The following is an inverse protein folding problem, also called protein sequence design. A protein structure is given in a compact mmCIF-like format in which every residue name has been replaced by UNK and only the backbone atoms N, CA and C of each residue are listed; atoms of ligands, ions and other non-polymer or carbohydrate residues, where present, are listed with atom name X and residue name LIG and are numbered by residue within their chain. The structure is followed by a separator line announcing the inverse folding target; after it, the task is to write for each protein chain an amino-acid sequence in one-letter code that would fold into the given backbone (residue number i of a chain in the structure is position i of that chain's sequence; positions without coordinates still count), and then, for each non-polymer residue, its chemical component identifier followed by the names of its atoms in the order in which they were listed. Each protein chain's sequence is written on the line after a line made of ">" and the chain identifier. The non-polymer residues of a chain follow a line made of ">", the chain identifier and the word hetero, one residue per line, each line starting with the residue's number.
data_IF_282511549402
#
_entry.id   IF_282511549402
#
_cell.length_a   1.000
_cell.length_b   1.000
_cell.length_c   1.000
_cell.angle_alpha   90.00
_cell.angle_beta   90.00
_cell.angle_gamma   90.00
#
_symmetry.space_group_name_H-M   'P 1'
#
loop_
_entity.id
_entity.type
_entity.pdbx_description
1 polymer ?
#
# COMPACT_ATOMS: atom_id res chain seq x y z
N UNK A 1 73.41 -62.02 9.10
CA UNK A 1 72.23 -62.02 9.40
C UNK A 1 72.09 -60.40 8.47
N UNK A 2 70.95 -60.33 8.03
CA UNK A 2 70.73 -59.62 6.84
C UNK A 2 69.47 -58.42 7.39
N UNK A 3 69.96 -57.19 7.50
CA UNK A 3 69.20 -56.30 7.21
C UNK A 3 69.08 -55.18 6.24
N UNK A 4 68.55 -55.48 5.44
CA UNK A 4 68.01 -54.34 4.13
C UNK A 4 67.75 -53.05 5.03
N UNK A 5 67.61 -51.52 4.84
CA UNK A 5 66.93 -50.58 4.84
C UNK A 5 66.27 -50.26 3.82
N UNK A 6 64.43 -49.98 4.01
CA UNK A 6 63.62 -49.85 2.24
C UNK A 6 63.46 -48.71 3.58
N UNK A 7 62.39 -47.25 2.74
CA UNK A 7 63.02 -46.00 2.63
C UNK A 7 62.55 -44.82 3.42
N UNK A 8 62.54 -44.30 4.29
CA UNK A 8 61.68 -43.09 4.27
C UNK A 8 61.61 -42.09 3.55
N UNK A 9 61.15 -42.20 2.33
CA UNK A 9 60.81 -41.21 1.34
C UNK A 9 59.55 -40.67 1.20
N UNK A 10 58.27 -41.07 1.23
CA UNK A 10 56.88 -41.31 1.22
C UNK A 10 56.29 -39.91 2.34
N UNK A 11 56.49 -39.83 2.94
CA UNK A 11 55.84 -38.63 4.17
C UNK A 11 56.07 -37.21 3.73
N UNK A 12 57.04 -36.33 2.81
CA UNK A 12 57.08 -35.26 2.44
C UNK A 12 56.42 -34.64 1.73
N UNK A 13 55.84 -35.32 0.92
CA UNK A 13 55.32 -35.20 0.00
C UNK A 13 53.51 -35.18 0.20
N UNK A 14 53.09 -35.96 1.08
CA UNK A 14 50.93 -35.94 1.41
C UNK A 14 50.97 -34.63 1.88
N UNK A 15 52.02 -34.12 2.97
CA UNK A 15 51.50 -32.38 3.48
C UNK A 15 50.83 -31.45 2.50
N UNK A 16 51.61 -31.38 1.35
CA UNK A 16 51.77 -30.19 0.17
C UNK A 16 50.02 -30.93 -0.24
N UNK A 17 50.09 -32.11 -0.77
CA UNK A 17 49.11 -32.64 -1.44
C UNK A 17 47.93 -32.38 -0.65
N UNK A 18 47.78 -32.82 -0.01
CA UNK A 18 46.56 -32.71 1.64
C UNK A 18 46.07 -30.92 1.45
N UNK A 19 47.08 -30.36 1.32
CA UNK A 19 46.83 -28.48 0.90
C UNK A 19 46.23 -28.06 -0.05
N UNK A 20 46.62 -28.96 -1.12
CA UNK A 20 46.42 -28.35 -2.08
C UNK A 20 44.43 -29.25 -2.44
N UNK A 21 44.47 -30.05 -1.93
CA UNK A 21 42.95 -30.89 -1.84
C UNK A 21 42.05 -30.34 -1.04
N UNK A 22 42.78 -29.59 -0.09
CA UNK A 22 42.01 -28.88 0.87
C UNK A 22 41.58 -27.87 -0.23
N UNK A 23 42.66 -27.07 -0.30
CA UNK A 23 42.23 -25.53 -0.96
C UNK A 23 41.20 -25.62 -2.19
N UNK A 24 41.46 -26.95 -2.96
CA UNK A 24 40.60 -26.98 -4.17
C UNK A 24 39.38 -27.46 -3.62
N UNK A 25 39.02 -28.53 -2.04
CA UNK A 25 37.73 -28.82 -2.12
C UNK A 25 36.99 -27.08 -1.27
N UNK A 26 37.62 -26.48 -1.03
CA UNK A 26 37.71 -24.75 0.00
C UNK A 26 37.03 -24.04 -1.60
N UNK A 27 37.88 -24.15 -2.43
CA UNK A 27 37.71 -23.01 -4.36
C UNK A 27 36.51 -23.79 -4.49
N UNK A 28 36.08 -24.94 -4.71
CA UNK A 28 34.92 -25.72 -5.16
C UNK A 28 33.68 -25.76 -4.46
N UNK A 29 33.40 -25.70 -3.07
CA UNK A 29 33.03 -25.12 -2.44
C UNK A 29 32.25 -23.26 -2.49
N UNK A 30 33.24 -22.46 -2.49
CA UNK A 30 32.84 -21.23 -3.06
C UNK A 30 32.33 -21.23 -3.97
N UNK A 31 32.59 -22.20 -5.21
CA UNK A 31 31.90 -22.06 -6.74
C UNK A 31 31.17 -22.56 -6.76
N UNK A 32 30.80 -23.97 -6.12
CA UNK A 32 29.43 -24.62 -5.50
C UNK A 32 28.64 -23.97 -4.31
N UNK A 33 28.93 -22.84 -3.69
CA UNK A 33 28.26 -22.37 -3.02
C UNK A 33 27.08 -21.94 -3.69
N UNK A 34 25.56 -21.96 -3.35
CA UNK A 34 24.34 -22.18 -4.12
C UNK A 34 24.53 -20.37 -3.72
N UNK A 35 24.84 -19.48 -4.58
CA UNK A 35 24.64 -18.35 -4.43
C UNK A 35 23.03 -17.90 -4.54
N UNK A 36 22.91 -17.29 -3.66
CA UNK A 36 21.19 -16.95 -2.96
C UNK A 36 21.28 -16.41 -4.25
N UNK A 37 20.52 -16.35 -5.76
CA UNK A 37 20.08 -16.11 -6.61
C UNK A 37 18.56 -15.02 -5.98
N UNK A 38 18.76 -14.32 -5.58
CA UNK A 38 17.80 -13.37 -4.21
C UNK A 38 16.39 -13.23 -5.63
N UNK A 39 15.80 -13.97 -5.77
CA UNK A 39 14.84 -13.68 -6.96
C UNK A 39 14.03 -12.26 -6.82
N UNK A 40 14.25 -11.57 -7.90
CA UNK A 40 13.87 -10.44 -8.11
C UNK A 40 12.12 -10.10 -8.12
N UNK A 41 12.38 -9.26 -7.09
CA UNK A 41 10.83 -9.00 -6.81
C UNK A 41 10.03 -8.05 -7.88
N UNK A 42 9.23 -8.60 -8.65
CA UNK A 42 8.50 -8.01 -8.97
C UNK A 42 7.74 -6.63 -8.14
N UNK A 43 7.57 -5.68 -9.79
CA UNK A 43 6.85 -4.19 -9.69
C UNK A 43 5.62 -4.46 -8.45
N UNK A 44 5.35 -3.55 -8.00
CA UNK A 44 3.80 -3.16 -7.17
C UNK A 44 4.35 -2.49 -5.39
N UNK A 45 3.36 -2.86 -5.08
CA UNK A 45 3.02 -2.25 -3.58
C UNK A 45 3.76 -3.11 -2.76
N UNK A 46 4.88 -2.20 -1.57
CA UNK A 46 4.89 -3.31 0.15
C UNK A 46 4.04 -2.75 0.72
N UNK A 47 3.16 -4.16 1.40
CA UNK A 47 2.21 -4.24 2.65
C UNK A 47 3.32 -4.28 4.26
N UNK A 48 3.08 -3.42 4.97
CA UNK A 48 3.40 -3.79 6.10
C UNK A 48 2.71 -3.84 6.84
N UNK A 49 2.28 -5.09 7.39
CA UNK A 49 0.94 -5.90 8.50
C UNK A 49 1.20 -5.17 9.65
N UNK A 50 0.27 -5.16 10.75
CA UNK A 50 0.37 -4.34 12.13
C UNK A 50 1.36 -5.29 12.80
N UNK A 51 2.47 -4.78 13.46
CA UNK A 51 3.63 -5.42 14.25
C UNK A 51 2.89 -5.94 15.45
N UNK A 52 2.89 -7.18 15.93
CA UNK A 52 2.68 -7.68 16.78
C UNK A 52 3.36 -7.67 18.08
N UNK A 53 3.07 -7.68 19.19
CA UNK A 53 3.53 -7.67 20.17
C UNK A 53 3.63 -8.49 21.62
N UNK A 54 4.42 -9.39 21.60
CA UNK A 54 3.93 -10.37 22.55
C UNK A 54 3.83 -10.61 24.34
N UNK A 55 4.35 -9.70 24.60
CA UNK A 55 4.49 -9.43 26.12
C UNK A 55 3.59 -8.39 26.81
N UNK A 56 2.29 -7.91 26.03
CA UNK A 56 1.50 -7.80 27.04
C UNK A 56 0.04 -8.24 27.36
N UNK A 57 -0.27 -8.52 28.18
CA UNK A 57 -1.44 -9.19 28.64
C UNK A 57 -3.04 -8.86 28.34
N UNK A 58 -2.84 -7.75 27.56
CA UNK A 58 -3.93 -6.48 26.42
C UNK A 58 -3.34 -6.79 25.34
N UNK A 59 -2.05 -6.29 24.79
CA UNK A 59 -1.78 -6.50 23.63
C UNK A 59 -2.90 -5.65 22.76
N UNK A 60 -3.08 -4.58 22.83
CA UNK A 60 -4.05 -3.68 22.61
C UNK A 60 -3.81 -3.13 21.27
N UNK A 61 -5.03 -3.65 20.34
CA UNK A 61 -4.69 -3.38 18.37
C UNK A 61 -4.52 -2.54 18.54
N UNK A 62 -4.45 -1.05 18.80
CA UNK A 62 -4.07 0.40 18.67
C UNK A 62 -2.53 0.30 18.66
N UNK A 63 -2.10 -0.61 19.39
CA UNK A 63 -0.28 -0.18 19.22
C UNK A 63 0.30 -0.72 18.61
N UNK A 64 -0.51 -1.92 18.10
CA UNK A 64 0.31 -2.54 16.37
C UNK A 64 0.29 -1.86 15.37
N UNK A 65 -0.88 -1.01 15.26
CA UNK A 65 -0.76 0.17 13.93
C UNK A 65 0.01 1.21 14.38
N UNK A 66 0.21 1.28 15.63
CA UNK A 66 1.40 2.43 16.51
C UNK A 66 2.83 2.37 15.43
N UNK A 67 3.06 0.94 15.84
CA UNK A 67 3.92 0.18 15.60
C UNK A 67 4.43 0.15 14.13
N UNK A 68 3.48 -0.20 13.33
CA UNK A 68 3.20 0.02 11.88
C UNK A 68 3.37 1.19 11.34
N UNK A 69 2.90 1.98 11.80
CA UNK A 69 2.77 3.60 11.20
C UNK A 69 4.52 4.01 11.67
N UNK A 70 5.36 3.36 12.65
CA UNK A 70 6.22 4.02 13.18
C UNK A 70 7.63 2.91 12.37
N UNK A 71 7.46 2.00 11.54
CA UNK A 71 8.08 0.90 10.49
C UNK A 71 7.98 1.53 9.55
N UNK A 72 6.73 2.04 8.64
CA UNK A 72 6.36 2.65 7.50
C UNK A 72 6.94 3.73 7.35
N UNK A 73 7.02 4.63 8.49
CA UNK A 73 7.91 5.59 8.26
C UNK A 73 9.72 5.51 8.02
N UNK A 74 9.82 4.58 8.21
CA UNK A 74 11.61 4.17 7.95
C UNK A 74 12.05 3.97 6.39
N UNK A 75 10.53 3.39 5.62
CA UNK A 75 10.94 2.96 4.20
C UNK A 75 10.72 4.19 3.67
N UNK A 76 11.58 3.58 2.02
CA UNK A 76 11.40 4.36 1.29
C UNK A 76 10.90 3.73 -0.05
N UNK A 77 9.99 5.27 -0.68
CA UNK A 77 9.27 4.91 -1.60
C UNK A 77 10.19 4.49 -2.94
N UNK A 78 9.55 4.30 -3.36
CA UNK A 78 10.22 4.35 -5.38
C UNK A 78 8.83 3.87 -6.40
N UNK A 79 8.57 4.00 -7.51
CA UNK A 79 7.66 4.44 -8.36
C UNK A 79 7.27 2.23 -9.06
N UNK A 80 8.69 1.79 -8.59
CA UNK A 80 8.72 0.11 -8.82
C UNK A 80 7.67 -0.13 -7.47
N UNK A 81 8.24 0.25 -6.15
CA UNK A 81 7.41 -0.24 -4.83
C UNK A 81 6.95 0.40 -3.90
N UNK A 82 5.92 1.28 -3.88
CA UNK A 82 4.83 1.98 -3.69
C UNK A 82 4.36 1.54 -1.82
N UNK A 83 4.93 2.05 -1.05
CA UNK A 83 5.00 1.72 0.55
C UNK A 83 3.49 2.04 0.77
N UNK A 84 2.45 0.99 1.37
CA UNK A 84 0.83 1.62 1.35
C UNK A 84 0.83 1.99 3.21
N UNK A 85 0.05 3.40 3.69
CA UNK A 85 0.35 3.82 4.84
C UNK A 85 -0.83 2.62 5.65
N UNK A 86 -0.57 2.71 6.76
CA UNK A 86 -1.63 2.05 7.44
C UNK A 86 -3.00 2.61 7.07
N UNK A 87 -3.54 3.33 6.89
CA UNK A 87 -4.90 3.57 6.15
C UNK A 87 -5.45 2.62 5.05
N UNK A 88 -4.41 2.80 4.00
CA UNK A 88 -4.40 1.96 2.84
C UNK A 88 -4.33 0.65 3.11
N UNK A 89 -3.97 0.28 3.93
CA UNK A 89 -3.47 -1.64 4.83
C UNK A 89 -4.71 -1.93 5.24
N UNK A 90 -5.48 -0.97 6.69
CA UNK A 90 -6.46 -1.57 6.57
C UNK A 90 -7.97 -1.34 5.67
N UNK A 91 -7.37 -0.49 4.90
CA UNK A 91 -8.71 -0.65 3.73
C UNK A 91 -8.37 -1.87 2.73
N UNK A 92 -7.10 -2.17 2.44
CA UNK A 92 -6.78 -3.57 1.64
C UNK A 92 -7.54 -4.62 2.46
N UNK A 93 -6.93 -5.12 3.76
CA UNK A 93 -6.96 -6.15 4.38
C UNK A 93 -8.63 -6.40 4.60
N UNK A 94 -9.24 -5.40 4.86
CA UNK A 94 -11.13 -5.47 4.49
C UNK A 94 -11.36 -5.96 3.33
N UNK A 95 -10.64 -6.06 2.10
CA UNK A 95 -11.28 -5.99 0.66
C UNK A 95 -11.01 -7.88 0.41
N UNK A 96 -10.06 -8.10 1.55
CA UNK A 96 -9.83 -9.81 1.61
C UNK A 96 -10.38 -10.47 3.13
N UNK A 97 -11.54 -9.45 3.26
CA UNK A 97 -12.28 -10.40 3.74
C UNK A 97 -12.20 -10.35 5.21
N UNK A 98 -11.14 -9.40 5.55
CA UNK A 98 -10.78 -9.12 7.16
C UNK A 98 -10.73 -8.10 7.80
N UNK A 99 -11.90 -7.99 8.63
CA UNK A 99 -12.23 -7.17 9.60
C UNK A 99 -11.08 -6.45 10.86
N UNK A 100 -10.94 -5.71 10.84
CA UNK A 100 -10.22 -5.25 12.20
C UNK A 100 -10.84 -5.89 13.33
N UNK A 101 -9.77 -6.96 14.58
CA UNK A 101 -9.99 -7.91 15.21
C UNK A 101 -10.82 -8.89 14.43
N UNK A 102 -11.16 -9.18 13.24
CA UNK A 102 -11.60 -10.56 12.66
C UNK A 102 -10.87 -11.71 13.40
N UNK A 103 -11.21 -12.87 13.91
CA UNK A 103 -10.59 -13.89 14.52
C UNK A 103 -10.59 -15.02 13.62
N UNK A 104 -10.32 -14.87 11.87
CA UNK A 104 -9.69 -15.72 11.17
C UNK A 104 -8.73 -15.43 10.81
N UNK A 105 -7.77 -16.34 10.39
CA UNK A 105 -6.41 -16.21 10.40
C UNK A 105 -6.59 -14.99 8.94
N UNK A 106 -5.69 -13.98 9.28
CA UNK A 106 -5.33 -13.11 7.78
C UNK A 106 -4.79 -13.93 6.79
N UNK A 107 -5.26 -14.44 5.26
CA UNK A 107 -5.00 -15.38 4.35
C UNK A 107 -3.94 -14.01 3.50
N UNK A 108 -2.58 -14.45 4.01
CA UNK A 108 -1.57 -13.41 3.34
C UNK A 108 -1.42 -13.53 1.80
N UNK A 109 -1.48 -15.02 1.21
CA UNK A 109 -1.71 -14.83 -0.24
C UNK A 109 -2.79 -14.35 -0.56
N UNK A 110 -4.30 -14.63 -0.50
CA UNK A 110 -5.29 -14.04 -1.14
C UNK A 110 -5.18 -12.17 -0.64
N UNK A 111 -4.37 -11.70 0.42
CA UNK A 111 -4.42 -10.05 0.17
C UNK A 111 -2.75 -10.04 -0.96
N UNK A 112 -1.92 -10.44 -1.47
CA UNK A 112 -0.81 -10.62 -2.35
C UNK A 112 -1.75 -10.28 -3.61
N UNK A 113 -2.80 -11.47 -4.02
CA UNK A 113 -3.33 -11.51 -4.67
C UNK A 113 -4.18 -10.57 -5.17
N UNK A 114 -5.09 -9.83 -4.06
CA UNK A 114 -6.01 -8.83 -4.20
C UNK A 114 -5.77 -7.51 -4.44
N UNK A 115 -4.31 -7.06 -3.98
CA UNK A 115 -3.58 -6.15 -3.61
C UNK A 115 -2.42 -6.04 -4.84
N UNK A 116 -2.05 -7.08 -5.27
CA UNK A 116 -1.00 -7.23 -6.52
C UNK A 116 0.25 -6.54 -5.74
N UNK A 117 -0.15 -6.82 -4.61
CA UNK A 117 1.81 -6.48 -3.94
C UNK A 117 2.72 -7.08 -4.02
N UNK A 118 4.00 -6.12 -3.84
CA UNK A 118 4.86 -7.72 -4.48
C UNK A 118 5.64 -8.07 -2.55
N UNK A 119 5.39 -7.64 -1.99
CA UNK A 119 5.65 -7.77 -0.78
C UNK A 119 4.76 -7.25 0.63
N UNK A 120 4.71 -8.24 1.35
CA UNK A 120 3.62 -8.68 2.33
C UNK A 120 4.72 -9.04 3.45
N UNK A 121 5.17 -8.20 5.01
CA UNK A 121 5.50 -7.85 5.52
C UNK A 121 5.13 -8.07 7.26
N UNK A 122 4.80 -9.46 7.62
CA UNK A 122 4.21 -9.79 8.67
C UNK A 122 5.91 -9.46 9.85
N UNK A 123 5.60 -8.91 11.23
CA UNK A 123 6.46 -8.78 12.28
C UNK A 123 5.79 -9.25 13.40
N UNK A 124 6.70 -9.67 14.20
CA UNK A 124 5.81 -9.85 15.55
C UNK A 124 7.49 -9.47 16.58
N UNK A 125 7.48 -8.44 17.60
CA UNK A 125 7.87 -8.17 18.56
C UNK A 125 8.22 -9.37 19.69
N UNK A 126 9.13 -9.74 19.94
CA UNK A 126 9.43 -9.96 21.72
C UNK A 126 10.54 -9.14 22.10
N UNK A 127 10.43 -9.52 23.62
CA UNK A 127 11.72 -9.22 24.58
C UNK A 127 11.51 -9.78 25.18
N UNK A 128 12.86 -9.92 25.42
CA UNK A 128 13.46 -10.78 26.65
C UNK A 128 14.78 -10.16 27.06
N UNK A 129 14.64 -10.03 28.37
CA UNK A 129 15.98 -9.79 29.29
C UNK A 129 16.14 -8.09 29.06
N UNK A 130 15.35 -7.47 28.67
CA UNK A 130 16.31 -6.07 28.11
C UNK A 130 16.68 -6.02 26.79
N UNK A 131 16.19 -6.95 25.92
CA UNK A 131 16.83 -6.73 24.36
C UNK A 131 15.37 -7.40 24.18
N UNK A 132 15.53 -6.53 22.85
CA UNK A 132 14.17 -6.55 21.85
C UNK A 132 14.23 -7.87 20.75
N UNK A 133 13.75 -8.83 20.29
CA UNK A 133 13.89 -9.60 18.84
C UNK A 133 12.74 -9.14 18.47
N UNK A 134 12.77 -8.75 17.05
CA UNK A 134 11.40 -8.69 15.58
C UNK A 134 12.17 -10.40 14.80
N UNK A 135 10.61 -10.79 15.00
CA UNK A 135 10.68 -11.71 14.32
C UNK A 135 9.72 -11.42 12.66
N UNK A 136 10.22 -11.80 11.76
CA UNK A 136 9.94 -11.03 10.41
C UNK A 136 9.79 -12.45 9.78
N UNK A 137 8.51 -12.64 8.50
CA UNK A 137 8.45 -12.85 7.60
C UNK A 137 7.83 -12.15 6.02
N UNK A 138 8.47 -12.48 5.09
CA UNK A 138 8.66 -11.97 4.24
C UNK A 138 7.53 -12.42 3.04
N UNK A 139 6.37 -12.21 2.49
CA UNK A 139 6.01 -13.09 1.28
C UNK A 139 5.58 -12.11 0.45
N UNK A 140 6.27 -12.93 -0.90
CA UNK A 140 6.16 -12.20 -1.94
C UNK A 140 5.10 -13.81 -2.73
N UNK A 141 5.17 -13.02 -4.09
CA UNK A 141 4.36 -13.94 -5.39
C UNK A 141 4.65 -15.61 -5.52
N UNK A 142 6.16 -15.21 -5.66
CA UNK A 142 6.96 -16.42 -5.48
C UNK A 142 8.21 -16.63 -4.63
N UNK A 143 7.82 -15.81 -3.38
CA UNK A 143 9.06 -16.04 -2.47
C UNK A 143 8.51 -16.04 -1.08
N UNK A 144 8.92 -16.41 -0.16
CA UNK A 144 9.13 -16.50 1.21
C UNK A 144 10.10 -16.40 1.85
N UNK A 145 10.54 -15.15 2.78
CA UNK A 145 11.36 -15.42 3.55
C UNK A 145 11.32 -15.00 5.09
N UNK A 146 12.17 -15.64 5.91
CA UNK A 146 11.49 -15.84 7.08
C UNK A 146 13.01 -14.90 8.03
N UNK A 147 13.12 -14.65 9.01
CA UNK A 147 14.66 -14.31 9.99
C UNK A 147 14.01 -13.19 10.63
N UNK A 148 14.87 -12.86 11.47
CA UNK A 148 14.71 -11.97 13.47
C UNK A 148 16.15 -11.26 13.24
N UNK A 149 16.17 -10.49 13.71
CA UNK A 149 16.67 -8.83 14.29
C UNK A 149 16.66 -9.10 15.69
N UNK A 150 17.80 -8.54 16.04
CA UNK A 150 17.81 -8.12 17.79
C UNK A 150 18.35 -6.88 17.79
N UNK A 151 17.86 -6.07 18.87
CA UNK A 151 18.51 -4.35 19.15
C UNK A 151 18.39 -4.39 20.48
N UNK A 152 18.51 -3.38 20.76
CA UNK A 152 18.66 -2.89 22.28
C UNK A 152 17.00 -1.68 22.59
N UNK A 153 16.53 -1.57 21.30
CA UNK A 153 15.35 -0.98 21.45
C UNK A 153 14.52 -0.86 20.31
N UNK A 154 13.32 -0.75 20.13
CA UNK A 154 12.29 -0.88 19.35
C UNK A 154 12.85 -0.04 17.74
N UNK A 155 13.19 0.67 18.05
CA UNK A 155 13.78 2.16 17.04
C UNK A 155 14.60 1.42 16.34
N UNK A 156 15.69 0.94 16.88
CA UNK A 156 16.65 0.57 15.96
C UNK A 156 16.14 -1.02 15.42
N UNK A 157 15.28 -1.99 15.92
CA UNK A 157 14.62 -2.81 15.17
C UNK A 157 13.60 -2.08 13.68
N UNK A 158 13.21 -1.63 13.91
CA UNK A 158 12.20 -0.74 12.64
C UNK A 158 13.34 -0.28 11.85
N UNK A 159 14.16 0.67 11.77
CA UNK A 159 15.45 0.83 11.22
C UNK A 159 15.90 -0.43 10.40
N UNK A 160 16.43 -1.16 11.42
CA UNK A 160 17.18 -2.39 10.72
C UNK A 160 16.18 -3.47 9.71
N UNK A 161 15.00 -3.19 9.94
CA UNK A 161 13.70 -4.35 8.98
C UNK A 161 13.65 -3.47 7.82
N UNK A 162 13.89 -2.29 8.09
CA UNK A 162 13.62 -1.02 6.92
C UNK A 162 14.60 -1.07 6.39
N UNK A 163 16.02 -0.95 6.46
CA UNK A 163 17.33 -1.43 5.83
C UNK A 163 16.99 -2.48 4.85
N UNK A 164 16.76 -3.76 5.44
CA UNK A 164 16.66 -5.05 4.80
C UNK A 164 15.25 -4.75 4.18
N UNK A 165 14.06 -4.58 3.52
CA UNK A 165 13.77 -3.98 2.89
C UNK A 165 14.05 -3.37 1.86
N UNK A 166 14.39 -2.16 2.20
CA UNK A 166 14.71 -0.95 1.40
C UNK A 166 15.91 -1.50 0.02
N UNK A 167 16.56 -2.40 1.03
CA UNK A 167 17.55 -3.10 0.01
C UNK A 167 17.27 -3.84 -0.88
N UNK A 168 16.04 -4.41 -0.63
CA UNK A 168 15.63 -5.80 -1.66
C UNK A 168 14.61 -5.25 -2.53
N UNK A 169 14.08 -4.21 -2.47
CA UNK A 169 13.50 -3.08 -3.55
C UNK A 169 14.41 -2.24 -3.78
N UNK A 170 15.53 -2.14 -3.47
CA UNK A 170 16.43 -1.27 -4.54
C UNK A 170 16.11 -0.01 -4.13
N UNK A 171 15.22 0.74 -3.46
CA UNK A 171 14.61 1.98 -2.54
C UNK A 171 16.04 2.95 -2.34
N UNK A 172 16.00 4.03 -3.01
CA UNK A 172 17.04 4.62 -3.05
C UNK A 172 16.88 5.54 -1.60
N UNK A 173 17.26 6.12 -1.04
CA UNK A 173 17.20 7.21 0.44
C UNK A 173 16.68 8.16 -0.11
N UNK A 174 15.43 8.92 0.07
CA UNK A 174 14.83 9.99 -0.24
C UNK A 174 15.26 11.51 0.87
N UNK A 175 16.14 12.20 0.48
CA UNK A 175 16.39 13.29 1.53
C UNK A 175 15.54 13.80 2.38
N UNK A 176 14.04 13.44 2.27
CA UNK A 176 12.92 14.94 2.84
C UNK A 176 12.88 13.15 3.65
N UNK A 177 13.33 13.23 4.82
CA UNK A 177 12.60 12.64 6.06
C UNK A 177 11.42 13.03 6.05
N UNK A 178 10.32 12.14 5.92
CA UNK A 178 8.87 12.09 6.33
C UNK A 178 8.98 12.85 7.87
N UNK A 179 8.88 13.89 8.54
CA UNK A 179 8.26 13.85 10.28
C UNK A 179 6.87 12.92 10.16
N UNK A 180 7.19 11.69 10.73
CA UNK A 180 6.47 10.77 10.96
C UNK A 180 5.43 11.56 12.49
N UNK A 181 4.11 11.98 12.17
CA UNK A 181 3.55 12.62 13.00
C UNK A 181 2.97 11.21 13.18
N UNK A 182 2.54 10.43 14.31
CA UNK A 182 2.11 9.32 14.89
C UNK A 182 0.57 9.46 15.57
N UNK A 183 0.18 9.45 14.34
CA UNK A 183 -1.53 9.47 14.16
C UNK A 183 -2.58 8.26 14.79
N UNK A 184 -1.71 7.24 14.74
CA UNK A 184 -2.15 6.02 15.46
C UNK A 184 -1.98 5.76 16.92
N UNK A 185 -1.35 6.69 17.51
CA UNK A 185 -1.12 6.82 18.78
C UNK A 185 -2.20 6.87 19.99
N UNK A 186 -3.51 7.20 19.76
CA UNK A 186 -4.57 7.11 20.10
C UNK A 186 -5.67 6.32 19.60
N UNK A 187 -5.68 5.08 20.99
CA UNK A 187 -6.53 4.00 20.56
C UNK A 187 -8.44 4.38 20.19
N UNK A 188 -8.93 5.64 20.13
CA UNK A 188 -10.23 6.00 19.48
C UNK A 188 -9.81 6.82 17.67
N UNK A 189 -8.66 6.48 17.36
CA UNK A 189 -8.64 6.39 15.79
C UNK A 189 -8.97 5.06 15.44
N UNK A 190 -8.15 3.85 16.06
CA UNK A 190 -8.69 2.68 15.36
C UNK A 190 -9.77 2.22 15.95
N UNK A 191 -10.35 2.78 16.52
CA UNK A 191 -12.14 1.99 17.05
C UNK A 191 -12.97 3.04 15.90
N UNK A 192 -12.73 3.99 15.97
CA UNK A 192 -13.41 4.55 14.78
C UNK A 192 -13.23 4.27 13.64
N UNK A 193 -12.31 3.82 13.14
CA UNK A 193 -11.79 3.38 12.16
C UNK A 193 -12.35 1.96 11.52
N UNK A 194 -12.54 1.16 12.93
CA UNK A 194 -13.40 -0.43 13.09
C UNK A 194 -14.69 0.05 12.86
N UNK A 195 -15.20 0.85 13.64
CA UNK A 195 -17.17 1.71 13.13
C UNK A 195 -17.16 1.65 12.23
N UNK A 196 -16.80 2.46 11.18
CA UNK A 196 -16.45 2.41 9.34
C UNK A 196 -16.68 1.64 9.14
N UNK A 197 -15.59 0.79 9.10
CA UNK A 197 -15.61 -0.33 8.57
C UNK A 197 -16.99 -1.84 8.78
N UNK A 198 -17.52 -2.02 9.93
CA UNK A 198 -19.00 -2.42 10.21
C UNK A 198 -20.26 -1.04 9.97
N UNK A 199 -19.94 0.07 9.10
CA UNK A 199 -20.73 0.81 8.48
C UNK A 199 -21.46 1.17 10.09
N UNK A 200 -21.11 1.49 11.08
CA UNK A 200 -21.44 2.67 12.42
C UNK A 200 -21.50 3.52 12.22
N UNK A 201 -21.33 4.15 11.07
CA UNK A 201 -21.06 5.94 11.25
C UNK A 201 -21.29 6.48 12.38
N UNK A 202 -23.06 6.41 13.26
CA UNK A 202 -22.93 7.21 14.20
C UNK A 202 -22.04 7.21 14.97
N UNK A 203 -21.62 5.93 16.04
CA UNK A 203 -20.53 5.54 16.85
C UNK A 203 -18.97 6.37 16.37
N UNK A 204 -19.31 5.81 14.78
CA UNK A 204 -17.46 6.65 14.67
C UNK A 204 -17.55 8.14 14.77
N UNK A 205 -18.67 8.80 14.33
CA UNK A 205 -18.26 10.24 14.45
C UNK A 205 -18.70 10.57 15.67
N UNK A 206 -19.20 9.99 16.90
CA UNK A 206 -18.90 10.18 18.06
C UNK A 206 -17.91 9.83 18.65
N UNK A 207 -17.03 9.06 18.30
CA UNK A 207 -15.71 8.25 18.86
C UNK A 207 -14.83 9.61 18.23
N UNK A 208 -14.59 9.94 16.67
CA UNK A 208 -14.13 10.72 15.99
C UNK A 208 -13.69 12.27 16.94
N UNK A 209 -15.44 12.50 17.04
CA UNK A 209 -15.59 13.75 18.32
C UNK A 209 -15.08 14.06 19.28
N UNK A 210 -14.83 12.79 19.87
CA UNK A 210 -14.31 12.64 21.21
C UNK A 210 -12.66 12.62 20.84
N UNK A 211 -12.17 11.87 20.04
CA UNK A 211 -10.92 12.21 19.59
C UNK A 211 -10.25 13.59 19.50
N UNK A 212 -11.43 14.34 18.35
CA UNK A 212 -11.00 15.59 17.70
C UNK A 212 -10.63 16.52 19.17
N UNK A 213 -12.05 16.18 20.03
CA UNK A 213 -11.51 16.70 21.32
C UNK A 213 -10.18 17.08 22.59
N UNK A 214 -9.32 15.48 22.10
CA UNK A 214 -8.22 15.35 22.97
C UNK A 214 -6.91 16.05 21.82
N UNK A 215 -7.47 15.08 20.40
CA UNK A 215 -6.38 15.89 19.91
C UNK A 215 -6.97 16.71 18.42
N UNK A 216 -7.19 17.70 18.37
CA UNK A 216 -7.85 18.80 17.40
C UNK A 216 -6.78 18.70 15.79
N UNK A 217 -5.09 18.69 15.97
CA UNK A 217 -4.26 18.24 15.08
C UNK A 217 -4.55 16.77 14.58
N UNK A 218 -5.15 15.82 14.85
CA UNK A 218 -5.52 14.56 14.66
C UNK A 218 -6.06 14.98 13.01
N UNK A 219 -5.20 14.96 12.02
CA UNK A 219 -5.63 15.60 10.25
C UNK A 219 -6.38 14.07 9.77
N UNK A 220 -5.96 12.65 10.08
CA UNK A 220 -6.87 11.45 9.52
C UNK A 220 -8.25 11.62 10.01
N UNK A 221 -8.41 11.91 11.66
CA UNK A 221 -9.76 11.93 12.54
C UNK A 221 -10.36 12.99 11.56
N UNK A 222 -10.18 13.95 11.51
CA UNK A 222 -10.46 15.15 10.78
C UNK A 222 -11.00 14.92 9.02
N UNK A 223 -10.34 13.91 8.41
CA UNK A 223 -10.73 13.93 7.22
C UNK A 223 -11.84 12.44 7.45
N UNK A 224 -11.57 11.70 8.19
CA UNK A 224 -12.80 10.50 8.72
C UNK A 224 -14.10 11.23 8.83
N UNK A 225 -14.17 12.54 9.66
CA UNK A 225 -15.30 12.87 10.06
C UNK A 225 -16.00 13.66 9.02
N UNK A 226 -14.95 14.37 7.95
CA UNK A 226 -15.33 15.07 6.65
C UNK A 226 -16.00 14.18 5.78
N UNK A 227 -15.35 12.75 5.54
CA UNK A 227 -15.96 11.98 4.53
C UNK A 227 -17.50 11.27 4.98
N UNK A 228 -17.64 11.15 6.89
CA UNK A 228 -19.02 10.99 7.11
C UNK A 228 -20.23 12.10 6.71
N UNK A 229 -19.76 13.10 6.96
CA UNK A 229 -20.19 14.54 6.59
C UNK A 229 -20.81 14.28 5.18
N UNK A 230 -19.67 14.23 4.19
CA UNK A 230 -20.09 14.32 2.83
C UNK A 230 -21.13 13.08 2.15
N UNK A 231 -21.12 11.94 2.92
CA UNK A 231 -22.10 10.90 2.76
C UNK A 231 -23.55 11.21 3.49
N UNK A 232 -23.50 12.09 4.77
CA UNK A 232 -24.18 13.04 4.84
C UNK A 232 -25.10 13.66 4.24
N UNK A 233 -24.04 14.32 3.49
CA UNK A 233 -24.79 15.50 2.14
C UNK A 233 -24.11 16.97 3.05
N UNK A 234 -23.56 16.99 4.02
CA UNK A 234 -23.53 17.73 4.79
C UNK A 234 -22.32 18.62 4.14
N UNK A 235 -22.01 19.01 3.03
CA UNK A 235 -21.43 19.72 2.15
C UNK A 235 -20.53 20.73 2.86
N UNK A 236 -21.11 21.61 3.16
CA UNK A 236 -21.05 22.91 3.76
C UNK A 236 -19.25 22.70 5.13
N UNK A 237 -20.36 21.90 6.00
CA UNK A 237 -19.25 21.04 7.14
C UNK A 237 -18.34 20.53 6.71
N UNK A 238 -18.54 19.58 5.97
CA UNK A 238 -17.41 19.15 5.58
C UNK A 238 -16.19 19.42 5.11
N UNK A 239 -16.60 20.28 4.28
CA UNK A 239 -15.21 21.28 3.31
C UNK A 239 -14.91 22.87 4.85
N UNK A 240 -15.41 22.89 5.67
CA UNK A 240 -15.00 24.18 6.67
C UNK A 240 -14.53 23.08 7.26
N UNK A 241 -14.00 21.71 7.51
CA UNK A 241 -13.29 20.69 8.49
C UNK A 241 -12.31 20.62 7.97
N UNK A 242 -12.51 20.07 6.31
CA UNK A 242 -11.43 19.96 5.39
C UNK A 242 -10.48 21.13 5.19
N UNK A 243 -11.12 22.28 4.90
CA UNK A 243 -10.28 23.04 4.14
C UNK A 243 -9.39 23.97 5.87
N UNK A 244 -9.29 23.59 6.99
CA UNK A 244 -8.68 23.90 7.91
C UNK A 244 -7.66 22.99 7.90
N UNK A 245 -8.16 21.83 7.94
CA UNK A 245 -7.05 20.84 8.18
C UNK A 245 -6.19 20.71 6.80
N UNK A 246 -6.33 21.46 5.80
CA UNK A 246 -5.33 21.19 4.78
C UNK A 246 -4.83 22.33 4.72
N UNK A 247 -5.10 23.53 5.58
CA UNK A 247 -4.44 24.80 5.96
C UNK A 247 -3.25 24.46 6.85
N UNK A 248 -3.56 23.26 7.89
CA UNK A 248 -2.64 22.98 9.07
C UNK A 248 -1.20 21.88 7.95
N UNK A 249 -1.89 21.16 7.69
CA UNK A 249 -0.98 20.16 6.86
C UNK A 249 -0.34 20.92 5.59
N UNK A 250 -0.53 22.11 5.26
CA UNK A 250 0.06 22.75 4.55
C UNK A 250 1.77 23.30 5.47
N UNK A 251 1.01 24.14 6.30
CA UNK A 251 2.44 24.91 7.37
C UNK A 251 2.76 23.74 8.09
N UNK A 252 2.40 22.75 8.02
CA UNK A 252 3.42 21.74 8.49
C UNK A 252 4.31 20.57 7.83
N UNK A 253 4.36 21.26 6.07
CA UNK A 253 4.89 20.12 4.72
C UNK A 253 4.71 18.89 5.07
N UNK A 254 3.38 18.50 5.69
CA UNK A 254 2.57 17.56 5.56
C UNK A 254 2.11 17.07 4.23
N UNK A 255 2.80 17.30 3.02
CA UNK A 255 2.64 16.95 1.70
C UNK A 255 1.23 15.72 1.33
N UNK A 256 1.74 14.58 2.48
CA UNK A 256 0.72 13.20 2.32
C UNK A 256 -0.75 13.63 2.67
N UNK A 257 -0.50 14.46 3.97
CA UNK A 257 -2.06 14.56 4.10
C UNK A 257 -2.93 15.78 3.32
N UNK A 258 -1.85 16.20 3.07
CA UNK A 258 -2.50 17.73 2.02
C UNK A 258 -3.00 17.34 0.88
N UNK A 259 -2.36 16.57 0.25
CA UNK A 259 -3.17 15.47 -0.87
C UNK A 259 -4.49 14.53 -0.51
N UNK A 260 -4.26 14.02 0.67
CA UNK A 260 -5.59 13.23 0.83
C UNK A 260 -6.79 14.46 1.65
N UNK A 261 -6.50 15.29 2.29
CA UNK A 261 -7.34 16.61 2.66
C UNK A 261 -7.66 17.05 1.38
N UNK A 262 -6.91 17.42 0.65
CA UNK A 262 -7.35 18.33 -1.00
C UNK A 262 -8.33 17.51 -1.78
N UNK A 263 -7.56 16.37 -1.88
CA UNK A 263 -9.00 15.10 -2.32
C UNK A 263 -10.50 15.08 -1.99
N UNK A 264 -10.18 15.04 -0.55
CA UNK A 264 -12.04 15.17 0.24
C UNK A 264 -12.29 16.32 0.31
N UNK A 265 -11.59 17.49 0.27
CA UNK A 265 -12.52 18.65 -0.03
C UNK A 265 -12.75 19.13 -1.64
N UNK A 266 -12.06 18.85 -2.18
CA UNK A 266 -12.55 18.49 -4.16
C UNK A 266 -14.14 17.83 -4.30
N UNK A 267 -13.97 16.81 -3.76
CA UNK A 267 -15.54 15.86 -3.65
C UNK A 267 -16.30 16.53 -2.96
N UNK A 268 -16.20 17.45 -1.77
CA UNK A 268 -17.34 18.30 -1.21
C UNK A 268 -17.70 19.28 -2.49
N UNK A 269 -16.53 20.16 -2.96
CA UNK A 269 -16.95 21.02 -4.11
C UNK A 269 -17.35 20.33 -5.54
N UNK A 270 -17.45 19.24 -5.74
CA UNK A 270 -18.26 18.44 -6.85
C UNK A 270 -19.62 17.95 -6.41
N UNK A 271 -19.52 17.80 -5.10
CA UNK A 271 -21.61 17.58 -4.84
C UNK A 271 -21.73 18.68 -4.83
N UNK A 272 -21.20 19.90 -4.21
CA UNK A 272 -22.19 21.42 -4.58
C UNK A 272 -22.25 22.23 -5.91
N UNK A 273 -21.35 21.25 -7.25
CA UNK A 273 -21.52 21.44 -8.66
C UNK A 273 -20.24 22.78 -8.91
N UNK A 274 -19.29 22.49 -7.95
CA UNK A 274 -18.72 23.68 -7.81
C UNK A 274 -17.41 23.11 -8.64
N UNK A 275 -17.64 22.65 -9.74
CA UNK A 275 -16.45 21.68 -10.63
C UNK A 275 -15.21 22.48 -10.89
N UNK A 276 -15.12 24.17 -11.15
CA UNK A 276 -13.60 24.81 -11.55
C UNK A 276 -13.25 24.80 -10.22
N UNK A 277 -13.35 25.11 -9.02
CA UNK A 277 -13.02 25.17 -7.69
C UNK A 277 -12.59 23.55 -7.55
N UNK A 278 -12.92 22.23 -7.75
CA UNK A 278 -12.87 21.16 -7.49
C UNK A 278 -11.15 20.76 -8.43
N UNK A 279 -11.61 21.46 -9.48
CA UNK A 279 -10.56 21.06 -10.63
C UNK A 279 -9.10 21.59 -10.06
N UNK A 280 -9.55 22.62 -9.68
CA UNK A 280 -7.80 23.38 -8.97
C UNK A 280 -7.65 23.06 -7.55
N UNK A 281 -8.23 22.69 -6.66
CA UNK A 281 -8.33 21.70 -5.46
C UNK A 281 -7.14 20.35 -5.68
N UNK A 282 -8.17 19.45 -6.87
CA UNK A 282 -7.44 18.00 -7.45
C UNK A 282 -6.25 18.49 -7.89
N UNK A 283 -5.99 20.04 -8.73
CA UNK A 283 -4.21 20.16 -9.44
C UNK A 283 -3.27 20.52 -7.98
N UNK A 284 -3.96 20.96 -6.95
CA UNK A 284 -2.91 21.18 -6.07
C UNK A 284 -2.62 20.29 -5.32
N UNK A 285 -4.03 18.81 -4.67
CA UNK A 285 -3.74 17.59 -4.38
C UNK A 285 -2.87 16.66 -4.95
N UNK A 286 -3.00 16.89 -6.56
CA UNK A 286 -1.71 15.65 -7.57
C UNK A 286 -0.41 16.26 -7.08
N UNK A 287 -0.10 17.78 -6.73
CA UNK A 287 1.18 18.16 -6.43
C UNK A 287 1.37 17.70 -5.42
N UNK A 288 0.98 17.83 -4.34
CA UNK A 288 1.60 17.40 -2.55
C UNK A 288 1.19 15.94 -2.64
N UNK A 289 0.23 14.97 -3.30
CA UNK A 289 0.65 13.30 -3.77
C UNK A 289 2.18 13.07 -4.82
N UNK A 290 2.12 14.10 -5.58
CA UNK A 290 3.54 13.69 -6.38
C UNK A 290 4.78 13.52 -5.46
N UNK A 291 4.84 14.81 -4.93
CA UNK A 291 5.84 15.58 -4.10
C UNK A 291 6.10 14.62 -2.93
N UNK A 292 5.00 13.54 -2.48
CA UNK A 292 4.83 12.87 -1.01
C UNK A 292 5.51 11.24 -1.63
N UNK A 293 4.73 11.38 -3.16
CA UNK A 293 4.88 9.92 -3.78
C UNK A 293 3.53 8.83 -2.91
N UNK A 294 2.78 9.56 -2.98
CA UNK A 294 1.46 9.06 -3.06
C UNK A 294 1.10 8.37 -4.04
N UNK A 295 0.93 6.99 -4.40
CA UNK A 295 0.71 6.40 -6.06
C UNK A 295 -0.70 6.45 -6.02
N UNK A 296 -1.15 5.83 -4.60
CA UNK A 296 -2.83 5.52 -4.54
C UNK A 296 -3.51 7.01 -4.43
N UNK A 297 -3.35 7.54 -3.65
CA UNK A 297 -3.58 8.79 -4.08
C UNK A 297 -3.60 9.36 -5.58
N UNK A 298 -2.24 9.82 -5.81
CA UNK A 298 -2.23 10.09 -7.56
C UNK A 298 -3.60 9.36 -8.55
N UNK A 299 -3.83 8.56 -8.23
CA UNK A 299 -4.74 7.77 -8.49
C UNK A 299 -6.17 7.97 -8.55
N UNK A 300 -6.50 8.03 -7.59
CA UNK A 300 -7.91 8.57 -6.99
C UNK A 300 -7.78 10.16 -7.25
N UNK A 301 -6.59 10.53 -7.19
CA UNK A 301 -7.25 12.41 -7.54
C UNK A 301 -7.06 12.14 -9.32
N UNK A 302 -6.80 11.50 -10.09
CA UNK A 302 -6.46 11.41 -11.74
C UNK A 302 -7.72 10.80 -11.51
N UNK A 303 -9.19 10.00 -10.96
CA UNK A 303 -10.22 9.32 -11.06
C UNK A 303 -11.25 10.43 -10.94
N UNK A 304 -11.20 11.38 -10.20
CA UNK A 304 -11.76 12.39 -9.82
C UNK A 304 -11.69 13.36 -10.70
N UNK A 305 -10.15 13.93 -11.21
CA UNK A 305 -10.29 15.20 -11.96
C UNK A 305 -10.97 14.64 -13.29
N UNK A 306 -10.51 12.51 -13.71
CA UNK A 306 -11.49 12.83 -14.88
C UNK A 306 -13.42 12.48 -14.69
N UNK A 307 -13.14 12.65 -13.68
CA UNK A 307 -15.18 13.12 -13.32
C UNK A 307 -15.56 14.00 -13.48
N UNK A 308 -14.67 15.19 -13.13
CA UNK A 308 -14.79 16.15 -13.27
C UNK A 308 -14.76 17.04 -14.57
N UNK A 309 -13.93 16.25 -15.43
CA UNK A 309 -13.71 17.08 -16.63
C UNK A 309 -14.92 16.07 -17.81
N UNK A 310 -15.42 15.19 -17.62
CA UNK A 310 -16.30 14.24 -18.21
C UNK A 310 -17.65 15.48 -18.04
N UNK A 311 -17.85 15.86 -16.35
CA UNK A 311 -19.31 16.62 -16.02
C UNK A 311 -19.11 18.36 -17.01
N UNK A 312 -18.07 18.79 -17.25
CA UNK A 312 -17.71 19.87 -17.73
C UNK A 312 -17.80 19.53 -19.52
N UNK A 313 -18.12 18.39 -19.92
CA UNK A 313 -18.30 17.96 -21.45
C UNK A 313 -16.53 18.04 -21.93
N UNK A 314 -15.63 18.10 -21.41
CA UNK A 314 -13.97 17.90 -21.35
C UNK A 314 -13.61 16.60 -21.63
N UNK A 315 -14.58 15.75 -22.60
CA UNK A 315 -14.36 14.54 -22.82
C UNK A 315 -12.60 13.65 -22.99
N UNK A 316 -11.74 14.72 -23.71
CA UNK A 316 -10.39 14.04 -23.93
C UNK A 316 -9.90 14.52 -22.83
N UNK A 317 -9.64 15.58 -22.17
CA UNK A 317 -9.35 15.89 -20.98
C UNK A 317 -9.46 14.11 -19.80
N UNK A 318 -11.16 14.39 -19.37
CA UNK A 318 -11.47 13.22 -18.94
C UNK A 318 -11.00 11.89 -19.11
N UNK A 319 -11.18 11.40 -20.23
CA UNK A 319 -10.25 10.59 -21.02
C UNK A 319 -8.71 10.19 -20.41
N UNK A 320 -8.01 11.27 -20.76
CA UNK A 320 -6.64 11.30 -19.90
C UNK A 320 -6.12 11.04 -19.18
N UNK A 321 -7.14 11.69 -17.89
CA UNK A 321 -7.21 11.78 -16.59
C UNK A 321 -7.43 10.38 -15.91
N UNK A 322 -8.68 9.57 -16.25
CA UNK A 322 -8.84 8.15 -16.33
C UNK A 322 -7.93 7.22 -16.87
N UNK A 323 -7.21 7.85 -17.74
CA UNK A 323 -5.98 6.88 -18.13
C UNK A 323 -4.92 6.38 -16.91
N UNK A 324 -4.75 7.57 -16.76
CA UNK A 324 -3.35 7.99 -15.73
C UNK A 324 -3.99 7.38 -14.03
N UNK A 325 -5.36 7.35 -13.79
CA UNK A 325 -5.88 7.04 -12.59
C UNK A 325 -5.60 5.15 -12.72
N UNK A 326 -5.62 4.47 -13.90
CA UNK A 326 -5.66 2.93 -14.70
C UNK A 326 -4.37 3.01 -14.40
N UNK A 327 -3.58 4.04 -15.27
CA UNK A 327 -1.39 3.15 -14.63
C UNK A 327 -1.17 3.33 -13.74
N UNK A 328 -1.60 4.26 -12.75
CA UNK A 328 -0.96 4.92 -11.26
C UNK A 328 -1.51 3.33 -10.36
N UNK A 329 -3.13 3.21 -10.52
CA UNK A 329 -3.51 1.80 -10.21
C UNK A 329 -2.62 0.83 -10.27
N UNK A 330 -2.55 0.67 -11.49
CA UNK A 330 -1.27 -0.43 -11.83
C UNK A 330 0.22 -0.41 -11.48
N UNK A 331 0.45 0.54 -10.83
CA UNK A 331 1.63 0.55 -10.80
C UNK A 331 1.77 0.25 -8.75
N UNK A 332 0.69 0.52 -8.21
CA UNK A 332 0.43 0.50 -6.86
C UNK A 332 -0.30 -1.51 -6.58
N UNK A 333 -0.49 -1.95 -8.10
CA UNK A 333 -0.77 -3.15 -7.93
C UNK A 333 -2.65 -3.24 -7.49
N UNK A 334 -3.19 -2.62 -7.72
CA UNK A 334 -4.27 -2.24 -6.65
C UNK A 334 -5.45 -2.43 -7.66
N UNK A 335 -6.11 -3.69 -8.09
CA UNK A 335 -6.89 -4.33 -9.05
C UNK A 335 -8.40 -3.46 -9.26
N UNK A 336 -9.06 -3.17 -7.76
CA UNK A 336 -10.30 -3.02 -7.94
C UNK A 336 -10.21 -1.64 -8.44
N UNK A 337 -9.31 -0.23 -7.70
CA UNK A 337 -9.10 0.74 -8.97
C UNK A 337 -8.56 0.51 -10.26
N UNK A 338 -7.79 -0.08 -10.59
CA UNK A 338 -8.17 -0.12 -12.05
C UNK A 338 -8.95 -0.68 -12.86
N UNK A 339 -9.70 -1.38 -12.41
CA UNK A 339 -11.09 -1.77 -12.56
C UNK A 339 -11.97 -0.80 -12.96
N UNK A 340 -12.29 0.35 -12.27
CA UNK A 340 -13.03 1.54 -11.95
C UNK A 340 -12.16 2.20 -12.69
N UNK A 341 -11.28 2.50 -12.96
CA UNK A 341 -10.39 3.62 -14.33
C UNK A 341 -11.35 2.77 -15.74
N UNK A 342 -11.11 1.38 -15.56
CA UNK A 342 -11.45 1.30 -17.05
C UNK A 342 -12.81 0.69 -17.43
N UNK A 343 -13.83 0.69 -16.36
CA UNK A 343 -15.28 1.31 -16.49
C UNK A 343 -15.09 2.19 -16.83
N UNK A 344 -15.15 3.62 -16.53
CA UNK A 344 -15.14 5.06 -16.23
C UNK A 344 -14.49 5.45 -17.59
N UNK A 345 -13.41 4.62 -18.14
CA UNK A 345 -13.01 4.85 -19.73
C UNK A 345 -14.45 3.96 -20.85
N UNK A 346 -14.54 2.70 -20.27
CA UNK A 346 -15.83 2.42 -21.07
C UNK A 346 -16.80 3.23 -20.99
N UNK A 347 -17.42 3.81 -19.76
CA UNK A 347 -18.60 4.40 -19.69
C UNK A 347 -18.74 6.10 -21.00
N UNK A 348 -17.43 6.29 -20.78
CA UNK A 348 -17.09 7.60 -21.46
C UNK A 348 -16.80 7.58 -22.73
N UNK A 349 -16.08 6.60 -23.27
CA UNK A 349 -16.06 6.02 -24.74
C UNK A 349 -17.84 5.67 -25.07
N UNK A 350 -18.80 5.05 -24.08
CA UNK A 350 -20.36 5.23 -24.42
C UNK A 350 -21.37 6.51 -24.88
N UNK A 351 -20.63 7.41 -24.20
CA UNK A 351 -21.13 8.75 -23.98
C UNK A 351 -20.65 9.55 -25.63
N UNK A 352 -19.15 9.16 -25.99
CA UNK A 352 -18.44 9.59 -27.32
C UNK A 352 -19.08 8.73 -28.30
N UNK A 353 -19.97 7.70 -28.36
CA UNK A 353 -20.59 6.86 -29.40
C UNK A 353 -19.52 5.80 -29.77
N UNK A 354 -18.34 6.08 -29.25
CA UNK A 354 -17.32 5.24 -29.58
C UNK A 354 -17.69 4.10 -29.19
N UNK A 355 -18.15 3.24 -29.82
CA UNK A 355 -18.37 1.60 -29.27
C UNK A 355 -17.12 0.73 -28.99
N UNK A 356 -16.43 0.93 -30.17
CA UNK A 356 -15.20 0.00 -30.30
C UNK A 356 -14.22 0.25 -28.89
N UNK A 357 -13.76 1.28 -28.40
CA UNK A 357 -13.03 2.09 -27.57
C UNK A 357 -13.63 1.63 -26.37
N UNK A 358 -14.95 1.59 -25.97
CA UNK A 358 -15.91 1.08 -24.82
C UNK A 358 -15.58 -0.89 -24.81
N UNK A 359 -15.65 -1.12 -25.55
CA UNK A 359 -15.71 -2.37 -25.53
C UNK A 359 -14.71 -2.64 -25.28
N UNK A 360 -13.54 -2.67 -25.84
CA UNK A 360 -11.95 -2.32 -25.62
C UNK A 360 -11.53 -2.87 -24.24
N UNK A 361 -11.70 -1.31 -23.35
CA UNK A 361 -11.74 -1.28 -22.07
C UNK A 361 -12.71 -1.79 -21.03
N UNK A 362 -13.97 -2.14 -21.38
CA UNK A 362 -15.00 -3.15 -20.60
C UNK A 362 -14.05 -4.52 -20.71
N UNK A 363 -13.37 -4.96 -21.77
CA UNK A 363 -13.24 -6.46 -21.74
C UNK A 363 -11.99 -6.35 -20.68
N UNK A 364 -10.82 -5.26 -20.78
CA UNK A 364 -9.79 -5.59 -19.90
C UNK A 364 -10.67 -5.36 -18.24
N UNK A 365 -11.50 -4.74 -17.74
CA UNK A 365 -12.06 -4.84 -16.56
C UNK A 365 -12.82 -5.74 -16.13
N UNK A 366 -12.96 -6.23 -17.59
CA UNK A 366 -14.02 -8.21 -17.14
C UNK A 366 -13.01 -9.09 -16.67
N UNK A 367 -11.85 -9.35 -17.69
CA UNK A 367 -10.43 -10.28 -17.72
C UNK A 367 -10.26 -9.57 -15.60
N UNK A 368 -10.13 -8.82 -15.26
CA UNK A 368 -9.51 -8.49 -14.25
C UNK A 368 -10.58 -8.29 -12.65
N UNK A 369 -11.64 -8.58 -13.53
CA UNK A 369 -12.22 -8.73 -11.92
C UNK A 369 -13.13 -10.62 -12.08
N UNK A 370 -12.69 -11.16 -13.06
CA UNK A 370 -12.95 -12.31 -13.32
C UNK A 370 -11.77 -13.20 -12.80
N UNK A 371 -10.43 -13.08 -13.27
CA UNK A 371 -9.17 -13.77 -12.26
C UNK A 371 -9.08 -13.27 -11.04
N UNK A 372 -9.11 -12.31 -10.69
CA UNK A 372 -9.01 -11.75 -9.06
C UNK A 372 -10.29 -11.68 -8.07
N UNK A 373 -11.50 -12.74 -8.74
CA UNK A 373 -12.32 -12.67 -7.59
C UNK A 373 -13.19 -11.25 -7.05
N UNK A 374 -13.18 -10.36 -7.67
CA UNK A 374 -13.68 -8.76 -6.91
C UNK A 374 -15.03 -9.09 -6.98
N UNK A 375 -15.76 -9.53 -6.15
CA UNK A 375 -17.07 -9.78 -5.75
C UNK A 375 -17.93 -8.48 -6.05
N UNK A 376 -17.69 -7.37 -5.72
CA UNK A 376 -17.97 -6.47 -5.62
C UNK A 376 -18.28 -5.55 -6.41
N UNK A 377 -17.03 -6.06 -7.67
CA UNK A 377 -17.27 -5.07 -9.01
C UNK A 377 -17.97 -5.89 -9.83
N UNK A 378 -18.57 -7.33 -9.76
CA UNK A 378 -18.39 -7.95 -11.28
C UNK A 378 -19.77 -7.65 -11.17
N UNK A 379 -21.24 -7.51 -10.71
CA UNK A 379 -22.25 -6.96 -11.57
C UNK A 379 -21.76 -6.09 -12.17
N UNK A 380 -21.55 -4.74 -11.66
CA UNK A 380 -21.52 -3.50 -12.22
C UNK A 380 -20.29 -3.48 -13.60
N UNK A 381 -19.12 -4.40 -13.49
CA UNK A 381 -18.48 -4.25 -14.83
C UNK A 381 -19.18 -5.20 -15.55
N UNK A 382 -20.26 -6.23 -15.57
CA UNK A 382 -20.73 -6.96 -16.57
C UNK A 382 -22.16 -5.94 -16.65
N UNK A 383 -22.81 -5.66 -15.95
CA UNK A 383 -24.08 -4.79 -16.47
C UNK A 383 -23.49 -3.84 -17.54
N UNK A 384 -22.39 -2.79 -17.62
CA UNK A 384 -21.64 -2.28 -18.41
C UNK A 384 -21.36 -2.84 -19.77
N UNK A 385 -20.57 -3.97 -19.66
CA UNK A 385 -20.68 -5.09 -20.79
C UNK A 385 -21.68 -5.02 -21.51
N UNK A 386 -22.70 -6.06 -21.01
CA UNK A 386 -23.96 -6.11 -21.83
C UNK A 386 -24.12 -4.49 -22.61
N UNK A 387 -24.65 -3.20 -21.64
CA UNK A 387 -24.69 -1.98 -22.39
C UNK A 387 -23.59 -1.63 -23.19
N UNK A 388 -22.74 -2.37 -23.31
CA UNK A 388 -21.20 -1.93 -24.54
C UNK A 388 -22.06 -2.51 -25.55
N UNK A 389 -22.09 -3.87 -25.70
CA UNK A 389 -22.48 -4.82 -26.40
C UNK A 389 -23.80 -4.75 -27.36
N UNK A 390 -24.47 -4.20 -26.40
CA UNK A 390 -26.14 -3.68 -26.92
C UNK A 390 -25.92 -2.52 -27.89
N UNK A 391 -25.29 -1.40 -27.83
CA UNK A 391 -24.75 -0.85 -28.69
C UNK A 391 -23.70 -0.82 -29.68
N UNK A 392 -23.04 -1.49 -29.35
CA UNK A 392 -21.79 -1.99 -30.75
C UNK A 392 -22.71 -2.61 -31.49
N UNK A 393 -23.75 -3.67 -31.18
CA UNK A 393 -24.83 -4.17 -32.51
C UNK A 393 -25.29 -3.39 -32.66
N UNK A 394 -26.52 -2.79 -32.31
CA UNK A 394 -27.48 -1.87 -33.31
C UNK A 394 -26.53 -0.77 -33.82
N UNK A 395 -25.38 -0.52 -34.30
CA UNK A 395 -24.22 0.24 -35.21
C UNK A 395 -24.25 -0.77 -36.16
N UNK A 396 -24.08 -2.10 -36.57
CA UNK A 396 -23.78 -2.86 -37.17
C UNK A 396 -25.28 -2.85 -38.33
#
# INVERSE_FOLDING_TARGET
>A
MIVNPEPLKQRKLAIPLLMAALAIIVLLSFIYYPHDEQVALDNGAIIILPVKITQSATNPLWQQYAHQESLIAQLHNSNAFPVLQVEDVINFVLQSSSFIEDSRPLQVTKLLTLSGASLVVESTITEHNNRYQLEFNLYGPSQHQNGNIQADDIESLYLDLAKLINNKTQAKANTNSIKSRAYFNNPLLILALKQLQYSETTAASETLDTLLSSDPGNLIAQRQIAEILLKQQEFVAANNIVSAALTHAESTDNRRESARLGLTLAKGYIEQGELARALSTLSQSRRSAANSQDWLYLAYVAAWAGHVNQRLGRYAAAKQQYQLSVDYHQMVGYQPGQVIGLNNLAQLALLQHNYSQAYKSIQRSVAIVTQKDLIDLKPETMALLTKVENKRQGTR
#
